data_IF_465321136284
#
_entry.id   IF_465321136284
#
_cell.length_a   1.000
_cell.length_b   1.000
_cell.length_c   1.000
_cell.angle_alpha   90.00
_cell.angle_beta   90.00
_cell.angle_gamma   90.00
#
_symmetry.space_group_name_H-M   'P 1'
#
loop_
_entity.id
_entity.type
_entity.pdbx_description
1 polymer ?
#
# COMPACT_ATOMS: atom_id res chain seq x y z
N UNK A 1 -8.88 15.85 -18.85
CA UNK A 1 -9.99 15.83 -17.60
C UNK A 1 -11.18 16.47 -18.38
N UNK A 2 -12.06 15.55 -17.88
CA UNK A 2 -13.61 15.77 -18.56
C UNK A 2 -13.86 17.20 -17.39
N UNK A 3 -14.56 18.18 -18.11
CA UNK A 3 -14.95 19.50 -17.11
C UNK A 3 -16.14 18.99 -16.13
N UNK A 4 -16.05 18.73 -14.62
CA UNK A 4 -17.13 18.13 -14.17
C UNK A 4 -18.18 20.33 -14.25
N UNK A 5 -18.89 20.70 -14.74
CA UNK A 5 -19.67 21.65 -14.81
C UNK A 5 -20.85 21.26 -13.86
N UNK A 6 -21.28 21.62 -12.77
CA UNK A 6 -22.54 22.46 -12.50
C UNK A 6 -23.04 20.91 -11.40
N UNK A 7 -23.65 20.96 -10.23
CA UNK A 7 -24.68 20.16 -9.83
C UNK A 7 -25.85 19.87 -10.53
N UNK A 8 -26.22 18.31 -10.28
CA UNK A 8 -27.35 17.62 -10.84
C UNK A 8 -27.53 17.69 -12.31
N UNK A 9 -26.08 17.05 -13.52
CA UNK A 9 -26.38 16.50 -14.79
C UNK A 9 -26.94 15.39 -14.39
N UNK A 10 -27.95 14.85 -15.51
CA UNK A 10 -28.77 13.85 -15.09
C UNK A 10 -27.77 13.15 -16.21
N UNK A 11 -27.20 12.13 -15.94
CA UNK A 11 -26.43 10.98 -16.69
C UNK A 11 -27.22 9.75 -17.33
N UNK A 12 -26.74 10.00 -18.88
CA UNK A 12 -27.68 9.04 -19.77
C UNK A 12 -25.92 8.56 -20.31
N UNK A 13 -26.36 7.06 -21.17
CA UNK A 13 -25.66 6.83 -21.87
C UNK A 13 -24.98 7.43 -23.45
N UNK A 14 -26.18 8.02 -23.79
CA UNK A 14 -26.15 8.59 -24.68
C UNK A 14 -25.34 10.13 -24.86
N UNK A 15 -25.82 11.10 -23.73
CA UNK A 15 -24.56 11.95 -23.23
C UNK A 15 -23.66 11.67 -22.97
N UNK A 16 -23.11 10.29 -22.57
CA UNK A 16 -21.90 10.04 -22.30
C UNK A 16 -21.16 9.57 -23.59
N UNK A 17 -21.79 9.13 -24.48
CA UNK A 17 -21.07 8.65 -25.82
C UNK A 17 -20.58 10.20 -26.49
N UNK A 18 -21.64 10.90 -26.56
CA UNK A 18 -21.59 12.15 -26.90
C UNK A 18 -20.64 13.00 -26.72
N UNK A 19 -20.35 13.17 -25.66
CA UNK A 19 -19.00 14.12 -24.97
C UNK A 19 -17.80 12.76 -24.87
N UNK A 20 -17.89 11.62 -24.93
CA UNK A 20 -16.66 11.02 -25.77
C UNK A 20 -16.39 10.98 -27.04
N UNK A 21 -17.60 11.39 -28.02
CA UNK A 21 -17.37 11.48 -29.63
C UNK A 21 -16.28 12.72 -29.61
N UNK A 22 -17.08 14.05 -28.88
CA UNK A 22 -16.29 15.22 -28.79
C UNK A 22 -14.99 15.10 -28.47
N UNK A 23 -14.57 14.52 -27.12
CA UNK A 23 -13.61 14.52 -26.68
C UNK A 23 -12.53 13.76 -27.59
N UNK A 24 -12.77 12.82 -28.49
CA UNK A 24 -12.19 12.40 -29.75
C UNK A 24 -12.09 12.89 -30.58
N UNK A 25 -12.86 13.53 -31.14
CA UNK A 25 -12.92 14.82 -32.34
C UNK A 25 -11.87 15.86 -31.83
N UNK A 26 -11.86 16.18 -30.95
CA UNK A 26 -11.21 17.64 -30.79
C UNK A 26 -9.81 17.28 -29.93
N UNK A 27 -9.42 15.68 -30.01
CA UNK A 27 -8.05 15.22 -29.24
C UNK A 27 -8.40 15.92 -27.81
N UNK A 28 -9.00 16.10 -26.92
CA UNK A 28 -9.10 16.42 -25.73
C UNK A 28 -9.13 15.46 -24.96
N UNK A 29 -8.55 14.40 -24.62
CA UNK A 29 -8.39 13.38 -23.89
C UNK A 29 -7.22 12.67 -23.66
N UNK A 30 -6.72 11.96 -22.06
CA UNK A 30 -5.34 11.56 -22.06
C UNK A 30 -5.47 10.38 -22.49
N UNK A 31 -4.53 9.65 -22.67
CA UNK A 31 -4.44 8.54 -23.47
C UNK A 31 -4.25 7.74 -21.47
N UNK A 32 -5.18 6.69 -21.59
CA UNK A 32 -4.97 5.74 -20.25
C UNK A 32 -4.08 4.39 -20.92
N UNK A 33 -3.10 4.37 -19.97
CA UNK A 33 -2.07 3.00 -20.02
C UNK A 33 -2.49 1.48 -19.50
N UNK A 34 -3.12 1.37 -20.74
CA UNK A 34 -3.49 -0.75 -20.71
C UNK A 34 -2.29 -1.28 -20.35
N UNK A 35 -2.30 -2.20 -19.39
CA UNK A 35 -1.77 -2.81 -19.18
C UNK A 35 -1.66 -4.22 -20.09
N UNK A 36 -0.16 -5.11 -19.92
CA UNK A 36 -0.34 -6.15 -20.35
C UNK A 36 -1.23 -6.88 -19.93
N UNK A 37 -1.60 -8.41 -20.43
CA UNK A 37 -2.07 -9.50 -19.71
C UNK A 37 -1.35 -10.05 -18.53
N UNK A 38 -0.44 -9.87 -18.77
CA UNK A 38 0.78 -10.50 -17.59
C UNK A 38 0.29 -10.12 -16.53
N UNK A 39 0.78 -8.66 -16.64
CA UNK A 39 -0.22 -7.72 -15.42
C UNK A 39 -1.07 -7.77 -14.74
N UNK A 40 -2.06 -8.19 -15.87
CA UNK A 40 -3.24 -7.93 -15.56
C UNK A 40 -3.94 -9.21 -14.58
N UNK A 41 -3.12 -10.49 -15.20
CA UNK A 41 -3.18 -11.71 -14.23
C UNK A 41 -2.70 -11.65 -12.94
N UNK A 42 -1.41 -10.84 -12.54
CA UNK A 42 -0.87 -10.95 -11.61
C UNK A 42 -1.67 -9.69 -10.83
N UNK A 43 -1.88 -8.91 -11.69
CA UNK A 43 -2.60 -8.06 -10.19
C UNK A 43 -3.76 -8.27 -10.18
N UNK A 44 -5.09 -9.11 -10.82
CA UNK A 44 -5.70 -10.12 -10.24
C UNK A 44 -5.43 -10.94 -8.88
N UNK A 45 -4.53 -11.52 -9.33
CA UNK A 45 -4.00 -12.48 -7.86
C UNK A 45 -3.57 -11.85 -6.98
N UNK A 46 -2.88 -10.48 -6.81
CA UNK A 46 -2.85 -10.31 -5.76
C UNK A 46 -3.55 -9.27 -4.84
N UNK A 47 -4.62 -8.99 -5.66
CA UNK A 47 -5.74 -8.03 -5.35
C UNK A 47 -6.36 -9.53 -4.73
N UNK A 48 -6.58 -10.63 -4.74
CA UNK A 48 -7.47 -12.08 -4.34
C UNK A 48 -6.94 -11.96 -3.15
N UNK A 49 -5.84 -11.91 -2.95
CA UNK A 49 -4.66 -12.37 -2.11
C UNK A 49 -5.10 -11.20 -0.69
N UNK A 50 -4.91 -9.96 -1.66
CA UNK A 50 -5.64 -9.15 -0.28
C UNK A 50 -6.85 -8.84 0.38
N UNK A 51 -8.03 -8.92 -0.77
CA UNK A 51 -9.08 -9.86 0.03
C UNK A 51 -9.22 -11.01 0.87
N UNK A 52 -8.25 -11.58 1.01
CA UNK A 52 -7.91 -12.90 2.13
C UNK A 52 -7.37 -12.57 3.58
N UNK A 53 -6.51 -11.51 3.07
CA UNK A 53 -5.49 -10.71 4.42
C UNK A 53 -6.57 -10.27 5.05
N UNK A 54 -7.72 -8.91 3.85
CA UNK A 54 -8.86 -8.44 4.56
C UNK A 54 -10.12 -9.26 5.35
N UNK A 55 -10.04 -10.46 5.01
CA UNK A 55 -10.92 -11.40 5.24
C UNK A 55 -10.53 -12.34 6.92
N UNK A 56 -9.34 -12.59 6.65
CA UNK A 56 -8.13 -13.14 8.11
C UNK A 56 -8.37 -11.82 9.19
N UNK A 57 -8.27 -10.63 8.79
CA UNK A 57 -8.48 -9.78 9.75
C UNK A 57 -9.63 -9.66 10.65
N UNK A 58 -10.56 -9.75 9.30
CA UNK A 58 -11.91 -9.48 10.00
C UNK A 58 -12.37 -11.25 10.91
N UNK A 59 -12.04 -12.44 10.80
CA UNK A 59 -11.90 -13.09 11.86
C UNK A 59 -11.39 -12.58 13.13
N UNK A 60 -10.05 -12.12 13.02
CA UNK A 60 -9.14 -11.81 14.00
C UNK A 60 -9.83 -10.69 15.05
N UNK A 61 -10.44 -9.85 14.50
CA UNK A 61 -11.34 -9.16 15.18
C UNK A 61 -12.83 -10.02 15.71
N UNK A 62 -13.49 -11.21 15.14
CA UNK A 62 -14.31 -11.53 15.72
C UNK A 62 -14.09 -12.23 17.05
N UNK A 63 -12.78 -12.74 16.80
CA UNK A 63 -12.11 -13.90 17.96
C UNK A 63 -12.25 -12.81 18.82
N UNK A 64 -11.54 -12.25 18.99
CA UNK A 64 -11.56 -11.17 19.90
C UNK A 64 -12.30 -10.05 20.72
N UNK A 65 -13.55 -9.83 19.56
CA UNK A 65 -15.03 -9.93 20.19
C UNK A 65 -15.68 -10.62 20.91
N UNK A 66 -15.25 -12.13 20.57
CA UNK A 66 -15.95 -12.88 21.27
C UNK A 66 -15.15 -13.09 22.41
N UNK A 67 -13.80 -13.28 22.49
CA UNK A 67 -13.57 -13.19 24.18
C UNK A 67 -13.54 -11.91 24.93
N UNK A 68 -13.91 -10.59 24.62
CA UNK A 68 -14.27 -9.74 24.92
C UNK A 68 -15.81 -10.03 25.84
N UNK A 69 -16.51 -10.49 24.98
CA UNK A 69 -18.11 -10.47 25.50
C UNK A 69 -18.24 -11.76 26.77
N UNK A 70 -17.56 -12.95 26.40
CA UNK A 70 -17.34 -13.65 27.41
C UNK A 70 -16.43 -13.64 28.79
N UNK A 71 -15.71 -12.33 28.55
CA UNK A 71 -14.80 -12.14 29.81
C UNK A 71 -13.29 -13.25 29.72
N UNK A 72 -12.98 -13.26 28.28
CA UNK A 72 -11.53 -14.34 28.82
C UNK A 72 -10.79 -13.25 28.15
N UNK A 73 -9.46 -13.21 29.07
CA UNK A 73 -8.56 -12.41 29.10
C UNK A 73 -6.94 -13.23 28.73
N UNK A 74 -6.43 -12.75 28.10
CA UNK A 74 -5.30 -13.03 27.65
C UNK A 74 -4.19 -12.36 28.31
N UNK A 75 -3.25 -12.73 29.13
CA UNK A 75 -2.35 -11.99 30.17
C UNK A 75 -0.99 -12.09 28.95
N UNK A 76 -1.09 -12.05 28.24
CA UNK A 76 0.17 -11.99 27.37
C UNK A 76 0.34 -10.70 26.59
N UNK A 77 1.47 -10.38 26.15
CA UNK A 77 1.97 -8.58 25.77
C UNK A 77 1.28 -8.99 24.30
N UNK A 78 1.03 -9.99 23.36
CA UNK A 78 0.83 -9.26 22.22
C UNK A 78 -0.46 -10.80 21.58
N UNK A 79 -1.55 -10.70 20.49
CA UNK A 79 -1.83 -11.21 19.95
C UNK A 79 -1.49 -11.97 18.76
N UNK A 80 -2.19 -12.84 18.22
CA UNK A 80 -1.55 -14.19 17.27
C UNK A 80 -0.44 -14.18 17.69
N UNK A 81 0.49 -14.44 18.53
CA UNK A 81 1.52 -15.67 18.66
C UNK A 81 1.49 -17.17 19.16
N UNK A 82 2.19 -17.39 18.54
CA UNK A 82 1.70 -19.11 19.46
C UNK A 82 1.38 -19.21 20.54
N UNK A 83 1.70 -18.54 21.86
CA UNK A 83 1.43 -18.74 23.04
C UNK A 83 -0.48 -18.06 22.94
N UNK A 84 -0.94 -17.35 22.60
CA UNK A 84 -2.21 -16.94 22.28
C UNK A 84 -2.93 -17.87 21.80
N UNK A 85 -2.59 -17.88 20.43
CA UNK A 85 -3.72 -19.32 19.65
C UNK A 85 -3.70 -20.21 20.53
N UNK A 86 -2.45 -21.06 21.26
CA UNK A 86 -2.91 -22.07 22.18
C UNK A 86 -4.24 -21.63 23.80
N UNK A 87 -3.72 -20.51 23.92
CA UNK A 87 -4.60 -19.85 25.25
C UNK A 87 -5.84 -20.30 24.25
N UNK A 88 -6.07 -19.37 23.10
CA UNK A 88 -8.03 -19.76 22.50
C UNK A 88 -8.37 -21.10 22.78
N UNK A 89 -7.23 -21.94 22.02
CA UNK A 89 -7.46 -23.57 21.95
C UNK A 89 -7.96 -24.09 23.31
N UNK A 90 -6.88 -23.37 24.52
CA UNK A 90 -7.49 -24.29 25.37
C UNK A 90 -8.70 -23.21 26.37
N UNK A 91 -9.29 -22.63 26.10
CA UNK A 91 -10.59 -22.10 26.65
C UNK A 91 -11.48 -23.18 26.69
N UNK A 92 -12.02 -23.37 27.93
CA UNK A 92 -12.93 -24.61 27.99
C UNK A 92 -14.70 -23.99 28.27
N UNK A 93 -15.37 -22.87 27.25
CA UNK A 93 -16.62 -22.57 27.41
C UNK A 93 -17.72 -23.62 27.40
N UNK A 94 -18.63 -23.09 27.81
CA UNK A 94 -19.97 -23.74 27.48
C UNK A 94 -20.07 -24.06 26.08
N UNK A 95 -20.98 -25.50 26.10
CA UNK A 95 -20.89 -26.65 24.67
C UNK A 95 -21.36 -25.58 23.19
N UNK A 96 -22.23 -24.91 23.15
CA UNK A 96 -22.48 -23.90 22.16
C UNK A 96 -21.53 -22.80 21.91
N UNK A 97 -21.03 -22.31 22.93
CA UNK A 97 -19.74 -21.41 22.85
C UNK A 97 -18.53 -21.33 22.31
N UNK A 98 -17.84 -22.92 22.80
CA UNK A 98 -17.03 -23.90 22.18
C UNK A 98 -17.10 -24.21 20.68
N UNK A 99 -17.94 -24.35 20.22
CA UNK A 99 -18.50 -24.97 18.69
C UNK A 99 -18.08 -23.49 18.08
N UNK A 100 -18.46 -22.48 18.14
CA UNK A 100 -18.53 -21.36 17.76
C UNK A 100 -16.92 -20.34 17.82
N UNK A 101 -16.47 -20.89 19.03
CA UNK A 101 -14.84 -20.63 19.12
C UNK A 101 -14.40 -21.34 17.98
N UNK A 102 -14.55 -22.57 18.16
CA UNK A 102 -13.96 -23.65 17.09
C UNK A 102 -13.88 -23.34 15.91
N UNK A 103 -14.80 -23.24 15.77
CA UNK A 103 -15.62 -22.62 13.81
C UNK A 103 -14.72 -21.41 13.85
N UNK A 104 -14.42 -19.90 14.28
CA UNK A 104 -13.84 -19.18 14.28
C UNK A 104 -12.69 -19.73 14.61
N UNK A 105 -11.85 -20.30 14.94
CA UNK A 105 -10.28 -20.60 15.13
C UNK A 105 -9.88 -21.42 13.93
N UNK A 106 -10.92 -22.18 13.31
CA UNK A 106 -11.16 -23.25 12.41
C UNK A 106 -10.82 -21.98 10.50
N UNK A 107 -11.32 -21.69 10.76
CA UNK A 107 -11.08 -20.28 9.50
C UNK A 107 -9.78 -19.54 9.48
N UNK A 108 -9.74 -19.07 10.95
CA UNK A 108 -8.58 -18.59 10.89
C UNK A 108 -7.50 -19.39 10.43
N UNK A 109 -7.41 -20.59 10.85
CA UNK A 109 -6.40 -21.68 10.55
C UNK A 109 -6.25 -21.46 8.55
N UNK A 110 -7.35 -21.98 8.33
CA UNK A 110 -7.77 -22.01 6.87
C UNK A 110 -7.16 -20.74 6.37
N UNK A 111 -7.49 -19.46 6.74
CA UNK A 111 -7.13 -18.44 5.99
C UNK A 111 -5.63 -17.90 6.08
N UNK A 112 -5.07 -18.64 7.30
CA UNK A 112 -3.49 -18.08 7.50
C UNK A 112 -2.83 -19.21 6.97
N UNK A 113 -3.45 -20.33 6.76
CA UNK A 113 -2.39 -21.28 5.79
C UNK A 113 -2.60 -21.11 3.82
N UNK A 114 -3.58 -20.63 3.90
CA UNK A 114 -4.55 -20.10 2.41
C UNK A 114 -3.19 -18.74 2.07
N UNK A 115 -2.93 -17.63 2.87
CA UNK A 115 -1.91 -16.52 2.79
C UNK A 115 -0.59 -16.94 2.66
N UNK A 116 -0.25 -17.82 3.62
CA UNK A 116 1.53 -18.39 3.38
C UNK A 116 1.40 -18.94 2.16
N UNK A 117 0.47 -19.62 1.33
CA UNK A 117 0.69 -20.28 0.58
C UNK A 117 0.67 -19.47 -0.94
N UNK A 118 -0.20 -18.34 -0.77
CA UNK A 118 -0.22 -17.18 -2.00
C UNK A 118 1.01 -16.88 -1.37
N UNK A 119 1.21 -15.67 -0.36
CA UNK A 119 2.65 -15.22 -0.34
C UNK A 119 3.48 -15.81 -1.02
N UNK A 120 4.07 -17.55 -1.44
CA UNK A 120 4.98 -18.23 -1.75
C UNK A 120 4.92 -18.14 -3.11
N UNK A 121 4.09 -18.04 -3.95
CA UNK A 121 3.83 -17.94 -4.89
C UNK A 121 4.00 -16.44 -5.25
N UNK A 122 2.95 -15.44 -4.45
CA UNK A 122 3.57 -14.35 -4.97
C UNK A 122 5.36 -13.89 -5.17
N UNK A 123 6.06 -14.33 -4.28
CA UNK A 123 7.75 -14.28 -4.55
C UNK A 123 7.97 -15.46 -5.64
N UNK A 124 7.43 -16.71 -6.45
CA UNK A 124 7.66 -16.76 -7.79
C UNK A 124 7.69 -16.19 -8.31
N UNK A 125 6.62 -15.67 -8.60
CA UNK A 125 6.07 -14.41 -9.53
C UNK A 125 7.00 -13.79 -9.34
N UNK A 126 7.48 -13.15 -8.83
CA UNK A 126 8.41 -11.76 -8.77
C UNK A 126 9.77 -12.42 -9.60
N UNK A 127 10.21 -13.50 -9.04
CA UNK A 127 11.66 -14.14 -9.45
C UNK A 127 11.54 -14.23 -10.70
N UNK A 128 10.30 -14.13 -11.88
CA UNK A 128 10.20 -14.16 -13.18
C UNK A 128 11.01 -13.35 -13.78
N UNK A 129 11.59 -13.10 -14.78
CA UNK A 129 12.83 -12.46 -15.24
C UNK A 129 11.76 -11.10 -15.80
N UNK A 130 10.52 -10.95 -15.91
CA UNK A 130 9.83 -9.50 -16.08
C UNK A 130 9.92 -9.04 -15.04
N UNK A 131 10.03 -9.69 -13.82
CA UNK A 131 9.61 -8.35 -12.61
C UNK A 131 10.66 -8.49 -11.49
N UNK A 132 12.17 -9.53 -11.47
CA UNK A 132 12.99 -9.29 -10.17
C UNK A 132 13.93 -8.69 -10.19
N UNK A 133 14.02 -8.02 -11.54
CA UNK A 133 15.01 -6.30 -11.39
C UNK A 133 14.18 -5.56 -10.66
N UNK A 134 12.48 -4.99 -11.34
CA UNK A 134 12.23 -3.89 -10.56
C UNK A 134 11.76 -3.92 -9.12
N UNK A 135 11.40 -5.24 -8.37
CA UNK A 135 11.26 -5.79 -7.57
C UNK A 135 12.23 -5.67 -6.18
N UNK A 136 13.57 -6.01 -6.88
CA UNK A 136 14.89 -6.24 -6.16
C UNK A 136 14.87 -4.67 -6.13
N UNK A 137 15.14 -3.77 -7.32
CA UNK A 137 15.49 -2.07 -6.91
C UNK A 137 13.82 -1.50 -5.90
N UNK A 138 12.77 -2.15 -5.80
CA UNK A 138 12.06 -1.71 -4.76
C UNK A 138 12.07 -2.27 -3.59
N UNK A 139 12.04 -3.29 -3.43
CA UNK A 139 12.76 -3.75 -2.21
C UNK A 139 13.80 -3.49 -1.28
N UNK A 140 14.44 -2.31 -2.12
CA UNK A 140 15.81 -1.56 -0.99
C UNK A 140 15.33 -0.38 -0.07
N UNK A 141 13.93 -0.45 -0.40
CA UNK A 141 13.24 1.07 0.62
C UNK A 141 12.60 0.25 1.69
N UNK A 142 12.66 0.99 3.15
CA UNK A 142 12.13 0.45 4.34
C UNK A 142 10.94 0.08 4.00
N UNK A 143 9.67 -0.65 4.73
CA UNK A 143 8.69 -0.95 4.43
C UNK A 143 7.92 -1.82 3.61
N UNK A 144 9.06 -2.00 1.88
CA UNK A 144 8.43 -1.94 0.57
C UNK A 144 9.31 -3.70 0.96
N UNK A 145 8.42 -4.92 0.78
CA UNK A 145 8.60 -6.27 0.43
C UNK A 145 8.11 -6.83 -0.80
N UNK A 146 8.67 -7.91 -1.10
CA UNK A 146 8.25 -8.53 -2.26
C UNK A 146 6.41 -8.27 -2.55
N UNK A 147 5.38 -8.32 -2.27
CA UNK A 147 4.08 -8.19 -2.03
C UNK A 147 4.18 -6.45 -2.58
N UNK A 148 4.36 -6.12 -2.17
CA UNK A 148 4.15 -4.10 -1.87
C UNK A 148 4.71 -3.95 -3.35
N UNK A 149 5.99 -4.54 -3.62
CA UNK A 149 6.64 -3.75 -4.55
C UNK A 149 6.23 -4.32 -6.26
N UNK A 150 5.68 -6.03 -6.06
CA UNK A 150 5.11 -5.97 -7.47
C UNK A 150 4.03 -6.01 -7.52
N UNK A 151 2.96 -5.59 -6.24
CA UNK A 151 2.09 -4.59 -6.74
C UNK A 151 1.72 -3.19 -7.16
N UNK A 152 2.57 -2.48 -6.90
CA UNK A 152 3.35 -1.05 -7.29
C UNK A 152 3.57 -1.61 -8.41
N UNK A 153 4.54 -2.29 -8.86
CA UNK A 153 4.62 -2.49 -10.33
C UNK A 153 3.81 -2.55 -11.47
N UNK A 154 2.76 -4.00 -10.67
CA UNK A 154 1.95 -4.37 -11.48
C UNK A 154 0.66 -3.07 -11.87
N UNK A 155 0.39 -2.23 -10.60
CA UNK A 155 -0.51 -1.32 -10.71
C UNK A 155 -0.17 -0.02 -11.54
N UNK A 156 1.19 0.14 -11.63
CA UNK A 156 1.72 1.34 -12.13
C UNK A 156 1.60 0.95 -13.70
N UNK A 157 2.57 -0.09 -13.76
CA UNK A 157 2.93 -0.09 -15.53
C UNK A 157 3.91 0.49 -15.74
N UNK A 158 4.37 1.16 -16.47
CA UNK A 158 5.29 1.73 -17.33
C UNK A 158 5.42 3.47 -15.89
N UNK A 159 6.18 3.41 -15.05
CA UNK A 159 6.93 4.47 -14.82
C UNK A 159 7.29 5.93 -15.64
N UNK A 160 8.05 5.47 -16.62
CA UNK A 160 8.67 6.80 -17.49
C UNK A 160 6.92 7.46 -18.46
N UNK A 161 5.90 6.98 -18.15
CA UNK A 161 4.83 7.88 -18.49
C UNK A 161 4.36 9.09 -17.67
N UNK A 162 4.96 9.32 -16.55
CA UNK A 162 5.13 9.97 -15.54
C UNK A 162 6.25 10.95 -15.89
N UNK A 163 5.99 12.56 -16.68
CA UNK A 163 7.07 13.74 -16.78
C UNK A 163 7.70 14.07 -15.50
N UNK A 164 6.88 13.47 -13.97
CA UNK A 164 8.35 13.85 -12.98
C UNK A 164 7.57 13.22 -11.96
N UNK A 165 8.01 13.37 -10.90
CA UNK A 165 7.89 12.65 -9.65
C UNK A 165 6.45 13.09 -8.89
N UNK A 166 6.19 13.96 -9.26
CA UNK A 166 5.23 15.29 -8.69
C UNK A 166 4.11 14.86 -9.45
N UNK A 167 4.49 14.41 -10.64
CA UNK A 167 2.95 13.87 -11.60
C UNK A 167 2.87 12.39 -11.10
N UNK A 168 3.57 11.38 -11.03
CA UNK A 168 3.40 10.25 -9.98
C UNK A 168 2.63 10.60 -8.64
N UNK A 169 2.85 11.38 -7.86
CA UNK A 169 2.74 11.66 -6.69
C UNK A 169 1.09 12.05 -6.85
N UNK A 170 1.09 12.78 -7.69
CA UNK A 170 -1.06 13.35 -8.49
C UNK A 170 -1.60 12.15 -9.07
N UNK A 171 -1.02 10.86 -9.52
CA UNK A 171 -1.12 9.64 -10.06
C UNK A 171 -2.23 9.31 -8.90
N UNK A 172 -1.41 9.15 -7.81
CA UNK A 172 -1.27 8.21 -6.92
C UNK A 172 -2.84 8.97 -5.83
N UNK A 173 -2.65 10.37 -5.85
CA UNK A 173 -3.50 11.09 -4.77
C UNK A 173 -3.26 11.09 -4.01
N UNK A 174 -1.61 11.04 -3.79
CA UNK A 174 -0.69 11.75 -2.31
C UNK A 174 -0.42 13.16 -2.37
N UNK A 175 -1.05 14.51 -3.09
CA UNK A 175 -0.97 15.49 -3.20
C UNK A 175 -1.40 16.12 -2.46
N UNK A 176 -1.55 17.59 -1.72
CA UNK A 176 -2.68 18.46 -0.95
C UNK A 176 -3.51 18.94 -1.73
N UNK A 177 -4.76 18.88 -1.73
CA UNK A 177 -5.57 19.41 -2.15
C UNK A 177 -5.71 21.36 -2.07
N UNK A 178 -6.13 21.77 -2.90
CA UNK A 178 -6.19 23.34 -2.46
C UNK A 178 -7.22 23.99 -3.45
N UNK A 179 -7.90 24.74 -2.18
CA UNK A 179 -9.43 25.65 -2.46
C UNK A 179 -8.82 27.20 -1.98
N UNK A 180 -8.68 27.44 -3.21
CA UNK A 180 -8.19 28.92 -3.32
C UNK A 180 -8.97 29.52 -4.07
N UNK A 181 -9.75 30.93 -3.63
CA UNK A 181 -10.36 31.94 -4.02
C UNK A 181 -9.89 33.48 -3.60
N UNK A 182 -9.81 33.87 -4.88
CA UNK A 182 -9.19 35.25 -4.53
C UNK A 182 -7.97 35.43 -3.47
N UNK A 183 -7.72 36.00 -2.57
CA UNK A 183 -6.66 36.44 -1.82
C UNK A 183 -6.21 35.36 -1.07
N UNK A 184 -7.39 33.96 -0.62
CA UNK A 184 -7.13 33.40 0.16
C UNK A 184 -6.85 32.04 0.01
N UNK A 185 -6.07 31.48 0.70
CA UNK A 185 -5.39 30.03 0.35
C UNK A 185 -5.78 29.18 1.14
N UNK A 186 -6.59 28.04 0.81
CA UNK A 186 -6.94 27.03 2.01
C UNK A 186 -6.24 25.88 1.29
N UNK A 187 -5.21 25.30 2.21
CA UNK A 187 -4.38 23.78 1.98
C UNK A 187 -5.38 23.17 3.03
N UNK A 188 -6.17 21.63 1.64
CA UNK A 188 -6.85 20.66 2.06
C UNK A 188 -5.66 19.88 2.37
N UNK A 189 -6.80 18.30 2.85
CA UNK A 189 -5.96 17.14 2.85
C UNK A 189 -5.15 16.79 1.09
N UNK A 190 -4.92 15.58 1.56
CA UNK A 190 -4.21 14.83 -0.09
C UNK A 190 -6.06 14.84 -0.86
N UNK A 191 -5.91 14.56 -2.31
CA UNK A 191 -6.81 14.70 -3.06
C UNK A 191 -7.52 13.43 -2.93
N UNK A 192 -6.65 12.36 -2.45
CA UNK A 192 -7.33 10.93 -2.97
C UNK A 192 -7.41 10.17 -4.52
N UNK A 193 -7.60 11.11 -5.20
CA UNK A 193 -8.00 11.13 -6.82
C UNK A 193 -6.93 10.15 -7.06
N UNK A 194 -7.45 9.32 -8.05
CA UNK A 194 -6.45 8.37 -9.02
C UNK A 194 -6.28 6.66 -8.30
N UNK A 195 -5.18 6.07 -8.12
CA UNK A 195 -5.34 4.52 -7.91
C UNK A 195 -4.84 4.73 -6.28
N UNK A 196 -5.95 4.44 -5.76
CA UNK A 196 -6.72 3.89 -4.20
C UNK A 196 -5.22 2.95 -4.27
N UNK A 197 -5.17 1.78 -4.59
CA UNK A 197 -4.35 0.46 -4.24
C UNK A 197 -3.17 0.84 -3.49
N UNK A 198 -2.37 1.52 -4.53
CA UNK A 198 -1.07 1.79 -4.45
C UNK A 198 -0.88 3.03 -3.19
N UNK A 199 -1.51 3.88 -3.59
CA UNK A 199 -2.15 4.90 -1.85
C UNK A 199 -1.70 4.10 -1.23
N UNK A 200 -2.67 3.07 -0.81
CA UNK A 200 -2.87 2.20 0.61
C UNK A 200 -1.55 1.59 0.81
N UNK A 201 -0.97 0.91 -0.10
CA UNK A 201 0.18 0.08 -0.44
C UNK A 201 1.16 1.24 0.07
N UNK A 202 1.72 2.03 0.00
CA UNK A 202 2.53 3.22 0.83
C UNK A 202 2.80 3.84 1.66
N UNK A 203 0.82 4.19 1.92
CA UNK A 203 0.57 4.14 3.33
C UNK A 203 1.10 3.41 4.21
N UNK A 204 0.82 1.86 4.29
CA UNK A 204 1.14 1.20 4.81
C UNK A 204 2.87 1.13 4.97
N UNK A 205 3.52 0.95 4.46
CA UNK A 205 5.10 1.45 4.05
C UNK A 205 5.80 1.74 4.67
N UNK A 206 4.87 3.07 4.91
CA UNK A 206 5.40 4.55 4.95
C UNK A 206 5.05 3.96 6.86
N UNK A 207 4.48 3.43 7.25
CA UNK A 207 4.64 3.15 8.77
C UNK A 207 5.93 2.34 9.49
N UNK A 208 6.92 1.96 8.60
CA UNK A 208 8.03 1.30 9.22
C UNK A 208 9.14 2.43 9.33
N UNK A 209 8.77 3.75 8.76
CA UNK A 209 9.74 4.89 8.93
C UNK A 209 9.66 5.43 10.02
N UNK A 210 8.28 5.36 11.15
CA UNK A 210 8.09 5.60 12.47
C UNK A 210 9.25 5.03 13.79
N UNK A 211 9.56 3.67 12.99
CA UNK A 211 10.42 3.16 14.26
C UNK A 211 11.80 3.02 13.67
N UNK A 212 12.63 2.56 14.60
CA UNK A 212 14.41 2.50 14.56
C UNK A 212 15.04 3.87 14.19
N UNK A 213 16.35 3.51 14.34
CA UNK A 213 17.45 4.87 14.51
C UNK A 213 17.29 5.52 13.05
N UNK A 214 18.31 6.43 12.54
CA UNK A 214 18.15 7.52 11.46
C UNK A 214 19.47 6.59 11.08
N UNK A 215 20.21 6.16 9.94
CA UNK A 215 20.65 5.37 9.50
C UNK A 215 20.76 3.80 9.31
N UNK A 216 20.35 3.24 10.47
CA UNK A 216 20.24 1.82 10.92
C UNK A 216 19.59 1.16 9.95
N UNK A 217 20.34 0.15 9.21
CA UNK A 217 20.20 -0.78 8.70
C UNK A 217 19.74 -2.35 9.56
N UNK A 218 18.37 -2.96 9.20
CA UNK A 218 17.84 -4.14 9.92
C UNK A 218 18.79 -5.10 9.06
N UNK A 219 19.46 -6.35 9.65
CA UNK A 219 19.91 -7.48 8.94
C UNK A 219 18.80 -7.79 7.56
N UNK A 220 17.65 -8.20 8.07
CA UNK A 220 16.66 -8.17 7.16
C UNK A 220 16.43 -7.42 6.05
N UNK A 221 16.73 -5.54 5.71
CA UNK A 221 17.32 -4.60 4.51
C UNK A 221 18.49 -4.64 4.42
N UNK A 222 19.46 -5.54 4.40
CA UNK A 222 20.57 -6.01 4.22
C UNK A 222 20.60 -7.42 2.95
N UNK A 223 19.76 -7.81 3.69
CA UNK A 223 19.59 -9.75 2.81
C UNK A 223 18.84 -8.73 1.54
N UNK A 224 17.63 -7.95 1.88
CA UNK A 224 16.95 -7.69 0.43
C UNK A 224 17.62 -6.77 -0.53
N UNK A 225 18.50 -6.05 -0.18
CA UNK A 225 18.71 -4.72 -0.73
C UNK A 225 20.26 -6.23 -1.45
N UNK A 226 20.89 -7.03 -0.85
CA UNK A 226 21.51 -8.04 -1.62
C UNK A 226 21.45 -8.37 -3.11
N UNK A 227 22.47 -8.56 -3.99
CA UNK A 227 22.16 -9.17 -5.41
C UNK A 227 21.73 -7.31 -6.74
N UNK A 228 21.43 -6.30 -5.59
CA UNK A 228 21.24 -4.97 -6.72
C UNK A 228 22.97 -4.07 -6.60
N UNK A 229 22.57 -3.20 -7.46
CA UNK A 229 24.07 -2.75 -7.79
C UNK A 229 23.96 -1.65 -6.60
N UNK A 230 25.62 -1.05 -6.67
CA UNK A 230 26.03 -0.47 -5.03
C UNK A 230 25.07 1.44 -5.77
N UNK A 231 24.79 1.43 -7.01
CA UNK A 231 24.21 2.63 -6.92
C UNK A 231 22.97 2.79 -6.26
N UNK A 232 21.98 1.70 -6.95
CA UNK A 232 20.49 0.95 -6.13
C UNK A 232 20.73 1.16 -4.71
N UNK A 233 21.35 0.59 -4.18
CA UNK A 233 21.72 0.75 -2.89
C UNK A 233 21.94 1.78 -2.16
N UNK A 234 22.78 2.63 -2.78
CA UNK A 234 23.08 4.11 -2.55
C UNK A 234 22.08 5.04 -2.50
N UNK A 235 21.60 4.77 -3.16
CA UNK A 235 20.31 5.84 -3.74
C UNK A 235 18.66 5.69 -2.51
N UNK A 236 18.51 4.09 -2.34
CA UNK A 236 17.39 4.16 -1.82
C UNK A 236 18.43 4.36 -0.07
N UNK A 237 19.50 3.95 0.32
CA UNK A 237 19.88 4.45 1.45
C UNK A 237 19.69 5.89 1.90
N UNK A 238 20.05 6.49 1.02
CA UNK A 238 19.83 8.07 1.17
C UNK A 238 18.24 8.18 1.34
N UNK A 239 17.62 8.26 0.68
CA UNK A 239 15.84 7.42 0.36
C UNK A 239 15.83 7.45 2.20
N UNK A 240 16.23 5.99 2.26
CA UNK A 240 15.60 5.56 4.09
C UNK A 240 15.37 6.25 5.24
N UNK A 241 17.09 6.92 4.71
CA UNK A 241 17.71 8.17 5.71
C UNK A 241 16.77 9.07 5.91
N UNK A 242 16.67 9.87 4.55
CA UNK A 242 15.69 11.36 4.51
C UNK A 242 14.49 11.11 4.84
N UNK A 243 13.85 9.70 4.53
CA UNK A 243 12.16 9.95 4.76
C UNK A 243 12.27 9.45 6.51
N UNK A 244 12.94 9.14 6.95
CA UNK A 244 13.03 8.26 8.85
C UNK A 244 13.30 10.07 9.33
N UNK A 245 14.39 10.77 8.77
CA UNK A 245 14.80 11.90 9.53
C UNK A 245 13.22 12.88 9.40
N UNK A 246 13.15 12.75 8.19
CA UNK A 246 11.61 13.89 7.67
C UNK A 246 10.83 13.16 9.03
N UNK A 247 10.35 12.50 9.25
CA UNK A 247 9.31 11.69 10.07
C UNK A 247 8.95 12.21 11.28
N UNK A 248 10.50 11.75 12.10
CA UNK A 248 10.88 12.89 13.55
C UNK A 248 11.11 14.39 13.34
N UNK A 249 11.50 14.69 11.97
CA UNK A 249 11.58 16.31 12.19
C UNK A 249 10.11 16.87 12.34
N UNK A 250 8.56 16.23 11.44
CA UNK A 250 7.37 16.39 11.76
C UNK A 250 6.67 16.12 12.80
N UNK A 251 7.01 14.96 13.47
CA UNK A 251 6.55 14.61 14.83
C UNK A 251 7.27 15.66 15.90
N UNK A 252 8.23 15.65 15.90
CA UNK A 252 9.39 15.66 17.09
C UNK A 252 9.33 17.65 17.77
N UNK A 253 9.43 18.09 16.09
CA UNK A 253 10.16 19.39 15.67
C UNK A 253 8.66 20.48 15.73
N UNK A 254 8.07 19.41 14.36
CA UNK A 254 6.57 20.75 13.75
C UNK A 254 5.36 19.92 14.95
N UNK A 255 5.56 19.41 15.69
CA UNK A 255 4.43 18.46 16.38
C UNK A 255 2.90 18.34 15.55
N UNK A 256 3.57 17.96 14.37
CA UNK A 256 2.23 17.20 13.57
C UNK A 256 1.90 15.94 14.24
N UNK A 257 0.75 15.45 13.72
CA UNK A 257 -0.07 14.13 14.04
C UNK A 257 0.12 13.17 13.05
N UNK A 258 1.15 12.10 13.59
CA UNK A 258 1.94 10.58 13.28
C UNK A 258 1.55 10.64 11.71
N UNK A 259 -0.57 10.26 11.52
CA UNK A 259 -1.22 10.20 10.34
C UNK A 259 -0.28 11.08 9.27
N UNK A 260 -0.48 12.29 9.47
CA UNK A 260 -0.27 13.46 8.76
C UNK A 260 1.44 13.30 8.28
N UNK A 261 2.05 13.04 9.43
CA UNK A 261 3.78 12.72 8.88
C UNK A 261 3.62 11.23 8.34
N UNK A 262 3.20 10.37 8.46
CA UNK A 262 2.77 9.18 7.71
C UNK A 262 2.49 9.25 6.18
N UNK A 263 1.82 10.21 6.45
CA UNK A 263 1.12 10.52 4.81
C UNK A 263 2.10 11.43 3.80
N UNK A 264 2.76 11.97 4.56
CA UNK A 264 3.43 12.90 3.94
C UNK A 264 4.65 11.88 3.23
N UNK A 265 5.15 11.18 4.25
CA UNK A 265 6.60 10.09 4.26
C UNK A 265 6.05 9.05 3.06
N UNK A 266 4.57 8.96 2.80
CA UNK A 266 4.16 7.79 1.78
C UNK A 266 4.27 8.56 0.58
N UNK A 267 4.02 10.15 0.21
CA UNK A 267 4.15 10.73 -0.84
C UNK A 267 5.65 10.74 -1.58
N UNK A 268 6.68 11.19 -0.01
CA UNK A 268 8.13 11.32 -0.81
C UNK A 268 8.64 9.92 -0.98
N UNK A 269 7.98 8.85 -0.40
CA UNK A 269 8.24 7.29 -0.80
C UNK A 269 8.21 7.15 -2.30
N UNK A 270 7.02 7.33 -2.56
CA UNK A 270 6.44 7.69 -4.46
C UNK A 270 7.31 7.80 -5.01
N UNK A 271 7.89 9.76 -4.73
CA UNK A 271 9.24 9.81 -5.63
C UNK A 271 10.06 9.54 -5.50
N UNK A 272 10.39 9.16 -4.63
CA UNK A 272 11.65 7.57 -4.61
C UNK A 272 11.71 6.75 -5.29
N UNK A 273 10.91 5.77 -5.36
CA UNK A 273 10.25 4.82 -6.36
C UNK A 273 10.05 5.12 -7.46
N UNK A 274 9.53 6.36 -7.78
CA UNK A 274 9.64 6.62 -9.38
C UNK A 274 11.11 7.34 -9.73
N UNK A 275 11.85 7.67 -8.96
CA UNK A 275 13.09 7.94 -9.47
C UNK A 275 14.21 6.79 -9.61
N UNK A 276 13.90 5.80 -8.90
CA UNK A 276 14.57 4.44 -9.09
C UNK A 276 14.04 3.74 -10.27
N UNK A 277 12.68 3.63 -10.47
CA UNK A 277 12.29 2.72 -11.47
C UNK A 277 12.32 3.55 -13.11
N UNK A 278 12.88 5.20 -12.97
CA UNK A 278 12.98 6.00 -14.16
C UNK A 278 14.30 5.94 -14.36
N UNK A 279 15.16 5.24 -13.51
CA UNK A 279 16.89 5.36 -13.39
C UNK A 279 17.30 7.25 -13.32
N UNK A 280 16.44 7.91 -12.38
CA UNK A 280 16.53 9.29 -12.09
C UNK A 280 17.32 9.28 -10.43
N UNK A 281 18.41 8.45 -10.50
CA UNK A 281 19.02 8.06 -8.95
C UNK A 281 20.43 8.71 -9.13
N UNK A 282 21.15 9.63 -9.39
CA UNK A 282 21.77 10.62 -9.35
C UNK A 282 22.15 11.08 -7.97
#
# INVERSE_FOLDING_TARGET
MLEQRGKKRIKTDKRDAEIIGKCLAQHNYSPVHVPTASDEEVKEFLRMRDDHKLALKKVKQQILAFCLRHNYRFDGNSHWTAAHINWLKSLTPEALYKEILDEYLLTYTILSDKLERLDKRIEELAAKDEYKEAVGKLCCFIGVKTHTALSVIVEVGDFKRFASAEKFASYIGLVPGEDSSGDGQTRLGITKAGNRHVRMLLTEASQCYSRGQIGYKSKALKARQDGNTPQVIAYADKANERLRRRYYKMVLSKCKKHNVAKTAIARELACFMWGMMTDNIA
#
